data_IF_445449767179
#
_entry.id   IF_445449767179
#
_cell.length_a   1.000
_cell.length_b   1.000
_cell.length_c   1.000
_cell.angle_alpha   90.00
_cell.angle_beta   90.00
_cell.angle_gamma   90.00
#
_symmetry.space_group_name_H-M   'P 1'
#
loop_
_entity.id
_entity.type
_entity.pdbx_description
1 polymer ?
#
# COMPACT_ATOMS: atom_id res chain seq x y z
N UNK A 1 70.10 -26.09 17.00
CA UNK A 1 69.28 -26.50 18.42
C UNK A 1 69.26 -25.19 18.88
N UNK A 2 68.07 -24.52 19.38
CA UNK A 2 66.59 -25.06 19.55
C UNK A 2 65.79 -23.91 18.93
N UNK A 3 65.07 -25.05 17.83
CA UNK A 3 63.31 -24.68 18.01
C UNK A 3 63.01 -23.04 17.93
N UNK A 4 62.28 -22.90 16.70
CA UNK A 4 61.39 -21.58 16.31
C UNK A 4 60.22 -22.83 16.96
N UNK A 5 58.88 -21.84 17.92
CA UNK A 5 58.15 -22.37 18.43
C UNK A 5 57.09 -21.05 18.17
N UNK A 6 56.23 -21.41 17.14
CA UNK A 6 54.92 -21.36 16.66
C UNK A 6 54.17 -20.57 17.51
N UNK A 7 53.37 -19.44 17.98
CA UNK A 7 52.28 -19.34 18.55
C UNK A 7 50.69 -18.35 17.93
N UNK A 8 50.17 -19.18 16.88
CA UNK A 8 49.03 -18.73 16.25
C UNK A 8 48.34 -18.28 17.64
N UNK A 9 47.62 -17.32 17.44
CA UNK A 9 46.94 -16.40 18.37
C UNK A 9 46.11 -16.31 17.64
N UNK A 10 45.23 -17.41 17.32
CA UNK A 10 43.33 -17.64 16.34
C UNK A 10 42.88 -15.77 17.03
N UNK A 11 43.05 -14.81 16.62
CA UNK A 11 42.27 -13.62 16.91
C UNK A 11 40.33 -14.76 16.35
N UNK A 12 39.78 -15.18 16.75
CA UNK A 12 38.26 -15.93 17.28
C UNK A 12 37.67 -14.49 16.86
N UNK A 13 37.36 -14.22 15.46
CA UNK A 13 36.18 -13.28 15.50
C UNK A 13 35.13 -13.42 16.08
N UNK A 14 34.45 -12.71 17.01
CA UNK A 14 33.45 -13.00 17.41
C UNK A 14 32.44 -11.51 16.52
N UNK A 15 32.06 -12.83 16.11
CA UNK A 15 30.84 -12.45 14.92
C UNK A 15 29.53 -11.97 15.95
N UNK A 16 29.52 -10.67 16.03
CA UNK A 16 28.50 -10.56 16.58
C UNK A 16 27.20 -10.55 15.23
N UNK A 17 26.58 -12.07 15.11
CA UNK A 17 25.60 -11.92 13.96
C UNK A 17 24.75 -11.33 15.07
N UNK A 18 23.92 -9.91 15.10
CA UNK A 18 22.95 -9.63 15.38
C UNK A 18 21.97 -10.10 14.46
N UNK A 19 21.20 -11.18 15.02
CA UNK A 19 20.13 -11.26 14.25
C UNK A 19 19.18 -10.54 14.52
N UNK A 20 18.51 -9.16 14.20
CA UNK A 20 17.67 -8.62 13.88
C UNK A 20 16.32 -8.75 13.66
N UNK A 21 15.89 -9.54 14.45
CA UNK A 21 14.16 -10.14 14.35
C UNK A 21 13.50 -9.46 15.43
N UNK A 22 13.82 -7.79 14.47
CA UNK A 22 12.86 -7.36 15.24
C UNK A 22 11.61 -7.46 13.81
N UNK A 23 10.57 -7.88 14.56
CA UNK A 23 9.15 -8.39 14.29
C UNK A 23 8.58 -7.39 14.07
N UNK A 24 8.88 -6.63 13.30
CA UNK A 24 8.04 -5.22 12.65
C UNK A 24 6.47 -5.56 12.88
N UNK A 25 5.95 -5.56 13.92
CA UNK A 25 4.41 -5.53 13.48
C UNK A 25 4.33 -4.37 12.40
N UNK A 26 4.05 -4.72 11.17
CA UNK A 26 3.65 -4.41 9.90
C UNK A 26 2.41 -3.63 9.82
N UNK A 27 1.99 -2.58 10.58
CA UNK A 27 0.90 -1.50 10.37
C UNK A 27 0.22 -2.23 9.28
N UNK A 28 -0.97 -2.12 9.74
CA UNK A 28 -2.19 -3.42 8.74
C UNK A 28 -3.37 -1.87 9.25
N UNK A 29 -3.73 -1.40 7.98
CA UNK A 29 -4.64 -0.27 7.69
C UNK A 29 -6.00 -1.33 7.57
N UNK A 30 -7.47 -1.32 8.49
CA UNK A 30 -9.07 -1.54 8.60
C UNK A 30 -9.85 -0.53 8.65
N UNK A 31 -10.43 -0.76 7.28
CA UNK A 31 -11.81 -0.07 7.78
C UNK A 31 -12.26 1.04 6.74
N UNK A 32 -13.38 1.50 7.00
CA UNK A 32 -13.36 3.04 6.45
C UNK A 32 -12.13 3.75 6.52
N UNK A 33 -11.63 4.55 4.98
CA UNK A 33 -10.52 5.47 5.44
C UNK A 33 -10.69 6.80 4.31
N UNK A 34 -10.08 7.63 4.92
CA UNK A 34 -9.76 8.60 3.51
C UNK A 34 -8.64 8.55 3.31
N UNK A 35 -7.56 9.46 2.53
CA UNK A 35 -6.62 9.91 1.77
C UNK A 35 -5.33 9.87 2.86
N UNK A 36 -5.90 10.69 3.71
CA UNK A 36 -5.19 11.29 4.97
C UNK A 36 -4.69 10.48 5.55
N UNK A 37 -5.57 8.79 5.75
CA UNK A 37 -5.03 8.30 6.21
C UNK A 37 -3.30 7.49 5.87
N UNK A 38 -2.84 7.38 4.45
CA UNK A 38 -1.65 7.60 4.07
C UNK A 38 -0.41 8.33 4.34
N UNK A 39 -0.73 9.61 4.78
CA UNK A 39 0.18 10.26 5.24
C UNK A 39 0.94 10.01 6.59
N UNK A 40 0.69 8.88 7.16
CA UNK A 40 0.96 8.25 8.30
C UNK A 40 2.60 7.41 7.40
N UNK A 41 3.77 7.58 8.04
CA UNK A 41 5.09 6.99 7.83
C UNK A 41 4.77 5.87 7.37
N UNK A 42 3.77 4.32 7.86
CA UNK A 42 3.76 3.48 7.78
C UNK A 42 3.54 3.10 6.23
N UNK A 43 2.56 4.23 5.71
CA UNK A 43 2.23 3.69 4.15
C UNK A 43 2.55 4.80 3.33
N UNK A 44 3.18 5.90 3.92
CA UNK A 44 3.53 7.42 2.59
C UNK A 44 4.64 7.05 1.81
N UNK A 45 5.60 6.34 2.41
CA UNK A 45 6.68 5.39 1.38
C UNK A 45 6.30 4.90 0.49
N UNK A 46 5.03 3.90 0.21
CA UNK A 46 5.08 3.46 -0.91
C UNK A 46 4.00 4.31 -1.73
N UNK A 47 2.67 5.28 -0.92
CA UNK A 47 1.81 6.01 -1.70
C UNK A 47 2.34 6.91 -2.36
N UNK A 48 3.15 8.11 -1.76
CA UNK A 48 3.78 9.05 -2.48
C UNK A 48 4.13 8.92 -3.88
N UNK A 49 4.78 7.79 -3.63
CA UNK A 49 5.94 7.47 -5.41
C UNK A 49 4.87 7.39 -6.35
N UNK A 50 4.48 6.29 -5.75
CA UNK A 50 2.63 6.05 -6.58
C UNK A 50 2.26 6.86 -7.34
N UNK A 51 1.63 8.01 -6.44
CA UNK A 51 0.86 8.98 -6.82
C UNK A 51 1.86 9.82 -7.65
N UNK A 52 3.16 10.40 -7.20
CA UNK A 52 3.38 11.51 -8.13
C UNK A 52 4.19 10.73 -8.98
N UNK A 53 4.79 9.68 -9.27
CA UNK A 53 5.61 9.15 -10.95
C UNK A 53 4.46 8.83 -11.86
N UNK A 54 3.26 8.61 -11.27
CA UNK A 54 1.76 8.27 -12.09
C UNK A 54 1.94 9.45 -13.30
N UNK A 55 2.34 9.47 -14.45
CA UNK A 55 1.62 10.28 -15.83
C UNK A 55 0.47 9.92 -16.42
N UNK A 56 -0.75 10.56 -15.74
CA UNK A 56 -2.19 10.82 -16.50
C UNK A 56 -2.05 10.68 -18.03
N UNK A 57 -2.80 9.86 -18.74
CA UNK A 57 -3.07 10.11 -20.19
C UNK A 57 -4.48 11.09 -20.02
N UNK A 58 -4.11 12.19 -20.18
CA UNK A 58 -4.84 13.50 -20.51
C UNK A 58 -6.17 13.16 -21.50
N UNK A 59 -5.24 12.98 -22.55
CA UNK A 59 -5.97 12.49 -23.58
C UNK A 59 -7.42 11.92 -23.86
N UNK A 60 -7.11 10.49 -22.58
CA UNK A 60 -8.19 9.66 -22.56
C UNK A 60 -9.43 10.32 -21.48
N UNK A 61 -9.09 11.17 -20.81
CA UNK A 61 -9.67 11.87 -19.53
C UNK A 61 -10.75 12.81 -20.05
N UNK A 62 -10.84 13.07 -21.27
CA UNK A 62 -11.36 14.17 -21.94
C UNK A 62 -12.96 13.76 -22.31
N UNK A 63 -13.43 12.16 -22.66
CA UNK A 63 -14.23 11.96 -22.94
C UNK A 63 -14.57 11.28 -21.83
N UNK A 64 -14.35 11.33 -20.98
CA UNK A 64 -14.46 10.23 -19.67
C UNK A 64 -15.42 11.09 -18.47
N UNK A 65 -14.78 12.15 -18.15
CA UNK A 65 -15.16 13.56 -17.65
C UNK A 65 -17.05 13.08 -17.21
N UNK A 66 -17.87 13.56 -18.10
CA UNK A 66 -19.31 13.60 -18.46
C UNK A 66 -19.76 12.58 -17.49
N UNK A 67 -19.31 11.19 -18.20
CA UNK A 67 -20.07 10.12 -18.03
C UNK A 67 -19.95 9.57 -16.51
N UNK A 68 -18.74 10.35 -15.71
CA UNK A 68 -18.63 9.95 -14.04
C UNK A 68 -19.25 10.80 -13.31
N UNK A 69 -20.52 11.46 -13.74
CA UNK A 69 -21.02 12.19 -12.98
C UNK A 69 -21.47 11.97 -11.98
N UNK A 70 -22.74 10.50 -12.47
CA UNK A 70 -23.63 9.60 -11.90
C UNK A 70 -22.77 8.85 -11.22
N UNK A 71 -21.74 8.45 -11.48
CA UNK A 71 -20.77 7.21 -10.89
C UNK A 71 -20.58 7.69 -9.41
N UNK A 72 -20.94 6.63 -9.04
CA UNK A 72 -19.74 6.12 -7.56
C UNK A 72 -19.29 5.01 -7.23
N UNK A 73 -17.87 4.95 -6.13
CA UNK A 73 -16.61 4.55 -6.78
C UNK A 73 -16.67 3.67 -5.37
N UNK A 74 -16.35 2.01 -5.24
CA UNK A 74 -16.56 1.78 -4.19
C UNK A 74 -14.71 0.84 -4.09
N UNK A 75 -14.06 1.71 -3.11
CA UNK A 75 -12.70 0.81 -3.40
C UNK A 75 -12.24 0.03 -2.34
N UNK A 76 -11.73 -0.93 -2.30
CA UNK A 76 -11.51 -2.00 -1.29
C UNK A 76 -10.03 -2.66 -1.69
N UNK A 77 -9.36 -2.26 -0.64
CA UNK A 77 -7.30 -2.10 -0.75
C UNK A 77 -6.92 -2.85 0.55
N UNK A 78 -5.73 -3.56 0.52
CA UNK A 78 -5.28 -4.05 1.60
C UNK A 78 -3.69 -3.27 1.43
N UNK A 79 -3.58 -2.62 2.87
CA UNK A 79 -2.27 -2.01 2.70
C UNK A 79 -0.66 -3.12 2.81
N UNK A 80 -1.53 -3.98 2.92
CA UNK A 80 -0.10 -5.36 3.41
C UNK A 80 -0.39 -5.77 1.81
N UNK A 81 -0.43 -5.76 0.28
CA UNK A 81 -0.70 -6.01 -0.98
C UNK A 81 -0.33 -5.27 -1.85
N UNK A 82 1.33 -5.70 -2.21
CA UNK A 82 1.91 -4.74 -3.55
C UNK A 82 1.07 -4.18 -4.91
N UNK A 83 0.24 -4.84 -5.25
CA UNK A 83 -1.00 -4.66 -6.08
C UNK A 83 -1.99 -3.38 -5.20
N UNK A 84 -2.31 -3.33 -4.37
CA UNK A 84 -2.76 -2.15 -3.59
C UNK A 84 -2.11 -1.25 -3.55
N UNK A 85 -0.92 -1.23 -2.89
CA UNK A 85 -0.27 -0.18 -2.74
C UNK A 85 0.40 0.66 -4.07
N UNK A 86 0.38 -0.40 -5.10
CA UNK A 86 0.66 0.27 -6.88
C UNK A 86 -0.62 0.98 -7.49
N UNK A 87 -1.45 0.24 -7.00
CA UNK A 87 -2.53 0.79 -8.05
C UNK A 87 -3.24 1.59 -7.73
N UNK A 88 -3.60 1.34 -5.59
CA UNK A 88 -4.38 2.64 -5.47
C UNK A 88 -4.04 4.21 -5.23
N UNK A 89 -2.76 4.71 -5.49
CA UNK A 89 -2.05 5.38 -5.44
C UNK A 89 -2.44 6.70 -6.66
N UNK A 90 -2.56 5.35 -7.80
CA UNK A 90 -2.51 6.12 -9.09
C UNK A 90 -3.95 6.05 -9.36
N UNK A 91 -4.89 5.63 -9.24
CA UNK A 91 -6.02 5.77 -9.22
C UNK A 91 -6.60 6.90 -8.78
N UNK A 92 -5.71 7.19 -7.76
CA UNK A 92 -6.20 8.42 -6.82
C UNK A 92 -5.84 9.34 -7.92
N UNK A 93 -4.56 9.46 -8.40
CA UNK A 93 -4.15 10.66 -9.40
C UNK A 93 -4.73 10.81 -10.62
N UNK A 94 -5.76 9.38 -11.01
CA UNK A 94 -6.81 9.73 -12.02
C UNK A 94 -7.92 10.97 -11.60
N UNK A 95 -8.58 10.39 -10.65
CA UNK A 95 -9.95 11.01 -9.99
C UNK A 95 -9.69 12.13 -9.53
N UNK A 96 -8.45 12.56 -9.05
CA UNK A 96 -8.12 13.95 -8.70
C UNK A 96 -7.77 14.68 -10.18
N UNK A 97 -7.38 14.36 -11.11
CA UNK A 97 -7.25 15.11 -11.85
C UNK A 97 -8.10 15.64 -13.25
N UNK A 98 -9.42 14.07 -13.17
CA UNK A 98 -10.65 14.73 -13.16
C UNK A 98 -11.35 15.39 -12.69
N UNK A 99 -11.10 15.75 -11.35
CA UNK A 99 -11.97 16.88 -10.22
C UNK A 99 -13.47 15.68 -9.92
N UNK A 100 -12.84 14.62 -9.92
CA UNK A 100 -14.29 14.02 -9.50
C UNK A 100 -14.35 14.09 -7.58
N UNK A 101 -15.73 13.86 -7.34
CA UNK A 101 -16.30 14.40 -6.32
C UNK A 101 -15.80 13.11 -5.63
N UNK A 102 -14.90 13.78 -4.32
CA UNK A 102 -14.34 12.86 -3.04
C UNK A 102 -15.34 12.33 -2.25
N UNK A 103 -16.59 12.68 -2.18
CA UNK A 103 -18.03 12.19 -1.62
C UNK A 103 -18.43 11.03 -2.01
N UNK A 104 -18.08 10.65 -3.54
CA UNK A 104 -18.55 9.39 -4.11
C UNK A 104 -17.30 8.45 -4.11
N UNK A 105 -16.54 8.58 -3.62
CA UNK A 105 -15.56 7.67 -3.43
C UNK A 105 -15.54 7.10 -1.90
N UNK A 106 -16.31 5.96 -1.84
CA UNK A 106 -15.66 4.99 -0.22
C UNK A 106 -14.38 4.59 -0.37
N UNK A 107 -13.34 4.72 -0.08
CA UNK A 107 -12.24 3.92 0.58
C UNK A 107 -12.28 2.77 1.56
N UNK A 108 -12.29 1.82 1.59
CA UNK A 108 -12.34 0.85 2.51
C UNK A 108 -10.97 -0.24 2.51
N UNK A 109 -10.10 -0.41 3.45
CA UNK A 109 -9.29 -0.74 3.81
C UNK A 109 -9.10 -2.33 4.48
N UNK A 110 -8.62 -3.51 4.24
CA UNK A 110 -8.72 -4.64 4.61
C UNK A 110 -7.91 -5.38 5.44
N UNK A 111 -7.92 -6.76 5.64
CA UNK A 111 -7.10 -7.23 6.59
C UNK A 111 -6.50 -8.34 5.83
N UNK A 112 -5.40 -9.08 6.34
CA UNK A 112 -5.14 -10.39 4.88
C UNK A 112 -6.09 -11.18 4.76
N UNK A 113 -7.23 -11.46 6.03
CA UNK A 113 -8.17 -12.01 5.54
C UNK A 113 -9.16 -11.40 4.68
N UNK A 114 -9.18 -10.03 4.32
CA UNK A 114 -10.54 -9.45 3.50
C UNK A 114 -11.39 -9.00 3.83
N UNK A 115 -11.12 -9.30 5.69
CA UNK A 115 -11.95 -8.49 6.21
C UNK A 115 -11.79 -7.03 7.28
N UNK A 116 -12.86 -6.19 7.66
CA UNK A 116 -12.66 -5.37 8.61
C UNK A 116 -13.96 -5.07 9.65
N UNK A 117 -13.61 -4.77 11.01
CA UNK A 117 -14.84 -4.21 11.71
C UNK A 117 -15.66 -3.11 11.61
N UNK A 118 -15.44 -2.49 10.70
CA UNK A 118 -16.19 -1.03 10.13
C UNK A 118 -17.54 -1.78 9.49
N UNK A 119 -17.43 -2.49 8.40
CA UNK A 119 -18.23 -2.90 7.46
C UNK A 119 -18.38 -4.21 6.89
N UNK A 120 -19.56 -4.85 6.75
CA UNK A 120 -19.38 -6.20 6.53
C UNK A 120 -19.39 -6.07 4.96
N UNK A 121 -17.94 -6.62 4.49
CA UNK A 121 -17.18 -6.87 3.10
C UNK A 121 -17.92 -7.84 2.62
N UNK A 122 -18.52 -9.22 3.42
CA UNK A 122 -18.82 -10.00 2.54
C UNK A 122 -20.06 -9.66 1.19
N UNK A 123 -20.37 -8.71 1.33
CA UNK A 123 -20.91 -8.59 0.07
C UNK A 123 -20.86 -8.47 -1.05
N UNK A 124 -20.01 -7.62 -1.26
CA UNK A 124 -19.32 -7.66 -2.36
C UNK A 124 -17.71 -8.40 -2.65
N UNK A 125 -17.92 -9.73 -2.02
CA UNK A 125 -17.31 -11.39 -2.45
C UNK A 125 -16.13 -11.41 -3.19
N UNK A 126 -15.20 -10.48 -2.06
CA UNK A 126 -13.94 -9.88 -2.92
C UNK A 126 -13.04 -11.29 -2.43
N UNK A 127 -12.55 -11.44 -3.53
CA UNK A 127 -10.93 -12.50 -3.62
C UNK A 127 -9.89 -12.04 -3.30
N UNK A 128 -9.60 -11.00 -4.16
CA UNK A 128 -8.47 -10.06 -4.52
C UNK A 128 -8.45 -8.65 -3.71
N UNK A 129 -7.56 -8.26 -3.58
CA UNK A 129 -7.44 -6.55 -3.47
C UNK A 129 -5.94 -6.07 -4.58
N UNK A 130 -6.18 -4.89 -4.91
CA UNK A 130 -7.24 -4.04 -4.54
C UNK A 130 -8.67 -4.37 -5.93
N UNK A 131 -9.75 -4.03 -5.23
CA UNK A 131 -10.87 -4.10 -6.32
C UNK A 131 -11.33 -2.96 -6.32
N UNK A 132 -12.06 -2.63 -7.24
CA UNK A 132 -12.50 -0.96 -7.98
C UNK A 132 -13.94 -1.07 -8.46
N UNK A 133 -14.96 -0.98 -7.72
CA UNK A 133 -16.61 -1.30 -8.01
C UNK A 133 -16.98 0.10 -8.11
N UNK A 134 -18.19 0.12 -9.40
CA UNK A 134 -18.27 1.64 -10.07
C UNK A 134 -19.84 1.24 -10.38
N UNK A 135 -20.94 1.82 -9.13
CA UNK A 135 -22.41 1.87 -9.90
C UNK A 135 -22.95 3.00 -10.47
#
# INVERSE_FOLDING_TARGET
MKKILSLFILISALSFAQENNQASTEKILTGICTHEAFNDSAFSWWWNPEYEMYEVDDSSLSSLKDKMNDVSITVIMGTWCSDSQREVPRFYKIIDRLLFAADKIKLIAVDKDKKTDTIDTSEFNITLVPTFIFF
#
